data_IF_278399999125
#
_entry.id   IF_278399999125
#
_cell.length_a   1.000
_cell.length_b   1.000
_cell.length_c   1.000
_cell.angle_alpha   90.00
_cell.angle_beta   90.00
_cell.angle_gamma   90.00
#
_symmetry.space_group_name_H-M   'P 1'
#
loop_
_entity.id
_entity.type
_entity.pdbx_description
1 polymer ?
#
# COMPACT_ATOMS: atom_id res chain seq x y z
N UNK A 1 2.02 21.03 -26.76
CA UNK A 1 2.94 19.85 -26.52
C UNK A 1 3.99 19.85 -25.44
N UNK A 2 3.11 18.85 -24.31
CA UNK A 2 3.89 18.65 -22.98
C UNK A 2 5.13 17.81 -23.50
N UNK A 3 6.56 18.33 -22.97
CA UNK A 3 7.60 17.32 -23.33
C UNK A 3 7.87 17.04 -22.39
N UNK A 4 8.25 15.54 -22.01
CA UNK A 4 9.47 14.97 -20.77
C UNK A 4 10.47 15.35 -20.66
N UNK A 5 10.82 16.16 -20.16
CA UNK A 5 12.50 16.71 -19.84
C UNK A 5 13.54 15.93 -19.20
N UNK A 6 12.79 14.53 -18.59
CA UNK A 6 13.73 13.45 -17.95
C UNK A 6 12.88 12.27 -17.86
N UNK A 7 13.67 11.32 -17.75
CA UNK A 7 13.31 9.88 -17.73
C UNK A 7 12.15 10.14 -16.37
N UNK A 8 11.32 9.03 -16.76
CA UNK A 8 10.17 8.67 -16.21
C UNK A 8 9.66 7.27 -15.33
N UNK A 9 9.48 7.26 -14.35
CA UNK A 9 9.48 5.72 -13.47
C UNK A 9 10.13 6.03 -12.84
N UNK A 10 9.97 4.80 -12.38
CA UNK A 10 10.65 4.50 -10.87
C UNK A 10 12.31 4.28 -10.85
N UNK A 11 13.14 4.59 -10.48
CA UNK A 11 14.54 4.39 -10.26
C UNK A 11 14.01 2.78 -10.07
N UNK A 12 14.50 1.91 -10.51
CA UNK A 12 14.37 0.42 -9.88
C UNK A 12 15.10 0.61 -9.15
N UNK A 13 14.81 0.00 -7.66
CA UNK A 13 15.58 -0.83 -6.44
C UNK A 13 15.50 -1.83 -6.85
N UNK A 14 16.51 -2.66 -7.73
CA UNK A 14 16.63 -3.71 -8.35
C UNK A 14 16.51 -4.99 -7.26
N UNK A 15 16.75 -4.67 -5.74
CA UNK A 15 16.65 -5.45 -4.79
C UNK A 15 15.32 -4.82 -3.57
N UNK A 16 14.09 -5.73 -3.93
CA UNK A 16 12.55 -5.32 -3.33
C UNK A 16 13.89 -6.54 -2.01
N UNK A 17 14.12 -5.99 -0.91
CA UNK A 17 14.61 -5.96 0.55
C UNK A 17 13.59 -6.84 1.34
N UNK A 18 12.43 -6.11 1.42
CA UNK A 18 11.51 -6.94 2.33
C UNK A 18 9.95 -6.74 1.63
N UNK A 19 9.08 -7.69 1.96
CA UNK A 19 8.00 -7.65 1.26
C UNK A 19 6.85 -7.53 3.00
N UNK A 20 6.54 -6.93 3.13
CA UNK A 20 5.22 -6.13 4.02
C UNK A 20 4.07 -6.62 3.92
N UNK A 21 3.87 -7.85 3.89
CA UNK A 21 2.13 -8.36 3.53
C UNK A 21 1.07 -8.04 4.29
N UNK A 22 0.69 -7.11 3.95
CA UNK A 22 -0.84 -6.37 5.13
C UNK A 22 -1.58 -7.44 6.32
N UNK A 23 -1.47 -9.00 5.94
CA UNK A 23 -1.92 -9.82 6.55
C UNK A 23 -1.15 -10.38 7.66
N UNK A 24 0.59 -10.04 7.80
CA UNK A 24 1.27 -10.06 9.14
C UNK A 24 0.72 -9.26 10.17
N UNK A 25 -0.01 -7.97 9.84
CA UNK A 25 -0.68 -6.79 10.16
C UNK A 25 -2.08 -6.78 10.77
N UNK A 26 -2.69 -7.90 10.86
CA UNK A 26 -4.10 -8.08 10.94
C UNK A 26 -5.08 -7.72 9.77
N UNK A 27 -4.78 -7.81 8.20
CA UNK A 27 -5.50 -7.57 7.72
C UNK A 27 -6.34 -9.01 6.88
N UNK A 28 -7.63 -8.85 6.73
CA UNK A 28 -8.29 -9.98 6.76
C UNK A 28 -8.92 -10.12 5.75
N UNK A 29 -8.74 -10.76 4.63
CA UNK A 29 -8.82 -11.30 2.96
C UNK A 29 -10.94 -11.83 3.54
N UNK A 30 -11.76 -11.08 3.94
CA UNK A 30 -12.83 -11.36 4.43
C UNK A 30 -14.10 -10.50 3.88
N UNK A 31 -13.42 -9.50 2.89
CA UNK A 31 -14.69 -8.79 1.96
C UNK A 31 -15.28 -8.13 3.15
N UNK A 32 -15.12 -8.03 4.30
CA UNK A 32 -16.23 -7.08 5.44
C UNK A 32 -15.13 -6.11 6.12
N UNK A 33 -14.14 -6.99 6.71
CA UNK A 33 -13.21 -6.30 7.50
C UNK A 33 -12.29 -5.08 7.25
N UNK A 34 -12.58 -3.87 7.62
CA UNK A 34 -11.47 -2.90 6.69
C UNK A 34 -10.19 -2.79 7.17
N UNK A 35 -9.57 -2.84 5.94
CA UNK A 35 -8.12 -3.03 5.65
C UNK A 35 -7.50 -1.86 6.18
N UNK A 36 -7.64 -0.41 6.31
CA UNK A 36 -7.26 0.65 6.61
C UNK A 36 -6.41 0.48 7.84
N UNK A 37 -6.70 -0.05 9.11
CA UNK A 37 -5.93 0.14 9.99
C UNK A 37 -4.76 -0.69 9.99
N UNK A 38 -5.07 -1.86 9.22
CA UNK A 38 -3.71 -3.01 9.19
C UNK A 38 -2.67 -2.76 8.19
N UNK A 39 -3.11 -1.39 6.86
CA UNK A 39 -2.18 -1.21 6.22
C UNK A 39 -1.57 -0.18 6.61
N UNK A 40 -2.50 0.68 7.97
CA UNK A 40 -1.51 1.93 8.85
C UNK A 40 -0.42 1.15 9.50
N UNK A 41 -1.05 0.16 10.01
CA UNK A 41 0.33 -0.85 11.16
C UNK A 41 1.26 -0.98 10.21
N UNK A 42 1.03 -1.88 8.70
CA UNK A 42 2.05 -2.56 7.68
C UNK A 42 3.05 -1.57 7.43
N UNK A 43 2.46 -0.12 7.27
CA UNK A 43 3.08 1.17 6.67
C UNK A 43 3.90 1.17 8.14
N UNK A 44 3.77 2.03 8.96
CA UNK A 44 4.32 1.92 9.98
C UNK A 44 5.59 1.28 10.66
N UNK A 45 5.21 -0.43 10.92
CA UNK A 45 5.92 -1.19 11.49
C UNK A 45 6.83 -1.92 10.02
N UNK A 46 5.97 -1.76 9.49
CA UNK A 46 7.13 -2.65 8.52
C UNK A 46 7.72 -1.55 7.44
N UNK A 47 6.96 -1.01 6.45
CA UNK A 47 7.11 -0.13 5.45
C UNK A 47 8.63 0.73 5.75
N UNK A 48 8.07 1.62 6.91
CA UNK A 48 9.26 2.88 7.66
C UNK A 48 10.23 2.54 7.90
N UNK A 49 10.07 0.78 8.57
CA UNK A 49 11.92 0.38 8.94
C UNK A 49 12.62 0.08 7.99
N UNK A 50 11.98 -0.77 6.49
CA UNK A 50 12.28 -1.25 5.70
C UNK A 50 12.50 -0.66 4.40
N UNK A 51 12.68 1.06 4.60
CA UNK A 51 12.63 1.60 3.14
C UNK A 51 14.57 2.37 3.02
N UNK A 52 15.24 1.77 1.86
CA UNK A 52 14.27 1.77 0.62
C UNK A 52 14.36 0.74 0.45
N UNK A 53 13.02 0.29 -0.29
CA UNK A 53 13.25 -0.81 -1.24
C UNK A 53 11.97 -1.97 -0.47
N UNK A 54 10.82 -1.57 0.37
CA UNK A 54 10.06 -2.33 1.15
C UNK A 54 8.99 -1.90 0.06
N UNK A 55 7.97 -3.38 -0.26
CA UNK A 55 7.06 -3.66 -0.77
C UNK A 55 5.93 -4.17 -0.22
N UNK A 56 4.94 -3.15 -0.12
CA UNK A 56 3.49 -3.46 0.38
C UNK A 56 2.79 -4.43 -0.93
N UNK A 57 2.55 -5.35 0.28
CA UNK A 57 1.86 -6.81 -0.72
C UNK A 57 0.31 -6.96 -0.14
N UNK A 58 -0.49 -7.18 -0.93
CA UNK A 58 -1.50 -6.75 -1.01
C UNK A 58 -2.20 -8.76 -1.63
N UNK A 59 -2.17 -8.88 -1.09
CA UNK A 59 -2.44 -11.07 -1.10
C UNK A 59 -4.22 -11.21 -1.90
N UNK A 60 -3.89 -12.28 -2.87
CA UNK A 60 -5.05 -12.74 -3.32
C UNK A 60 -5.98 -12.71 -2.50
N UNK A 61 -7.45 -12.21 -2.92
CA UNK A 61 -9.10 -11.83 -2.57
C UNK A 61 -9.52 -10.52 -2.10
N UNK A 62 -10.79 -10.47 -1.70
CA UNK A 62 -10.89 -9.17 -1.21
C UNK A 62 -11.01 -8.68 0.04
N UNK A 63 -10.46 -7.52 0.08
CA UNK A 63 -10.51 -6.62 0.79
C UNK A 63 -11.15 -4.90 1.01
N UNK A 64 -11.89 -4.94 2.65
CA UNK A 64 -13.03 -3.76 1.88
C UNK A 64 -12.17 -2.46 2.46
N UNK A 65 -11.88 -0.96 1.84
CA UNK A 65 -11.44 0.07 2.34
C UNK A 65 -12.45 0.55 2.86
N UNK A 66 -12.44 0.97 4.08
CA UNK A 66 -13.71 2.49 4.49
C UNK A 66 -13.45 3.60 5.46
N UNK A 67 -12.05 3.71 5.04
CA UNK A 67 -11.80 4.90 5.49
C UNK A 67 -10.48 5.03 4.86
N UNK A 68 -10.41 6.59 4.57
CA UNK A 68 -9.27 6.91 3.53
C UNK A 68 -7.83 6.97 4.86
N UNK A 69 -6.60 6.47 3.74
CA UNK A 69 -5.30 6.08 4.67
C UNK A 69 -4.54 6.91 4.00
N UNK A 70 -3.63 7.89 4.86
CA UNK A 70 -2.07 8.44 4.33
C UNK A 70 -1.51 7.98 4.55
N UNK A 71 -0.45 7.63 3.33
CA UNK A 71 1.18 6.89 3.59
C UNK A 71 2.33 8.27 2.87
N UNK A 72 2.43 8.77 4.09
CA UNK A 72 3.03 9.90 3.67
C UNK A 72 4.92 9.78 4.47
N UNK A 73 5.81 10.72 4.33
CA UNK A 73 7.29 10.56 5.01
C UNK A 73 7.76 9.48 4.92
N UNK A 74 8.02 8.63 3.96
CA UNK A 74 8.48 7.24 3.21
C UNK A 74 9.83 7.48 2.88
N UNK A 75 10.62 6.97 2.47
CA UNK A 75 11.32 6.69 1.08
C UNK A 75 11.12 5.92 0.29
N UNK A 76 11.34 5.56 -0.80
CA UNK A 76 11.33 4.71 -1.70
C UNK A 76 10.73 2.94 -1.53
N UNK A 77 9.20 3.11 -1.70
CA UNK A 77 8.82 1.64 -1.58
C UNK A 77 7.74 1.35 -2.49
N UNK A 78 7.51 0.28 -2.74
CA UNK A 78 6.47 -0.28 -4.11
C UNK A 78 5.22 -0.80 -3.43
N UNK A 79 3.71 -0.93 -4.10
CA UNK A 79 2.97 -1.38 -4.24
C UNK A 79 2.97 -2.67 -4.93
N UNK A 80 2.61 -4.05 -4.28
CA UNK A 80 2.18 -4.95 -4.99
C UNK A 80 0.69 -5.34 -4.52
N UNK A 81 0.03 -5.04 -6.13
CA UNK A 81 -1.50 -5.54 -5.73
C UNK A 81 -1.94 -6.93 -5.96
N UNK A 82 -2.20 -7.87 -5.59
CA UNK A 82 -2.76 -9.27 -6.33
C UNK A 82 -4.24 -9.72 -6.24
N UNK A 83 -4.78 -8.98 -5.03
CA UNK A 83 -6.40 -9.17 -4.97
C UNK A 83 -6.94 -8.02 -5.58
N UNK A 84 -8.39 -7.61 -4.59
CA UNK A 84 -9.49 -6.64 -4.98
C UNK A 84 -9.45 -5.59 -3.63
N UNK A 85 -9.48 -4.38 -3.76
CA UNK A 85 -9.65 -3.48 -2.68
C UNK A 85 -11.16 -2.96 -3.19
N UNK A 86 -11.93 -3.31 -2.31
CA UNK A 86 -12.75 -2.37 -2.50
C UNK A 86 -12.83 -1.16 -1.65
N UNK A 87 -13.05 -0.30 -1.89
CA UNK A 87 -13.24 1.46 -1.50
C UNK A 87 -14.97 1.85 -1.16
N UNK A 88 -15.43 1.66 0.21
CA UNK A 88 -16.53 1.84 0.67
C UNK A 88 -16.48 3.23 0.97
N UNK A 89 -17.80 3.95 -0.09
CA UNK A 89 -17.59 5.94 0.02
C UNK A 89 -18.90 5.74 0.85
N UNK A 90 -18.64 6.29 2.18
CA UNK A 90 -20.21 6.73 2.60
C UNK A 90 -20.05 8.18 2.17
N UNK A 91 -20.11 8.45 0.75
CA UNK A 91 -20.84 9.64 0.18
C UNK A 91 -20.01 10.88 0.88
N UNK A 92 -19.13 10.95 1.62
CA UNK A 92 -18.71 12.35 2.81
C UNK A 92 -17.64 12.71 1.88
N UNK A 93 -18.45 13.95 0.53
CA UNK A 93 -17.31 14.74 0.06
C UNK A 93 -17.81 15.80 0.93
N UNK A 94 -16.79 16.27 1.72
CA UNK A 94 -16.41 17.68 2.79
C UNK A 94 -15.75 18.09 1.91
#
# INVERSE_FOLDING_TARGET
MAQFFNAAGRIALTNHHCICNVLDHDAKVDNATDITPALTRTYRKCVRVNTPGAVILFPEGACENKSTFYLKHSRTFSFQLDGLIIAHVDGAFS
#
